data_IF_763640227278
#
_entry.id   IF_763640227278
#
_cell.length_a   1.000
_cell.length_b   1.000
_cell.length_c   1.000
_cell.angle_alpha   90.00
_cell.angle_beta   90.00
_cell.angle_gamma   90.00
#
_symmetry.space_group_name_H-M   'P 1'
#
loop_
_entity.id
_entity.type
_entity.pdbx_description
1 polymer ?
#
# COMPACT_ATOMS: atom_id res chain seq x y z
N UNK A 1 -30.88 -12.87 -11.03
CA UNK A 1 -30.26 -12.07 -11.86
C UNK A 1 -30.56 -10.67 -11.31
N UNK A 2 -29.53 -9.81 -10.82
CA UNK A 2 -29.93 -8.77 -10.37
C UNK A 2 -30.09 -7.50 -11.24
N UNK A 3 -31.17 -7.07 -11.86
CA UNK A 3 -31.62 -6.37 -12.72
C UNK A 3 -30.98 -4.62 -11.82
N UNK A 4 -29.83 -4.36 -12.52
CA UNK A 4 -29.18 -2.97 -11.96
C UNK A 4 -30.09 -1.87 -12.65
N UNK A 5 -30.29 -0.73 -12.06
CA UNK A 5 -31.53 -0.21 -12.17
C UNK A 5 -31.25 0.76 -13.05
N UNK A 6 -31.34 1.04 -14.84
CA UNK A 6 -31.04 2.04 -15.38
C UNK A 6 -31.40 3.33 -15.11
N UNK A 7 -29.96 4.04 -14.65
CA UNK A 7 -30.33 5.29 -14.36
C UNK A 7 -30.08 5.75 -16.09
N UNK A 8 -31.81 6.57 -16.42
CA UNK A 8 -31.22 6.94 -17.40
C UNK A 8 -31.61 8.82 -17.72
N UNK A 9 -30.75 9.59 -18.22
CA UNK A 9 -30.97 10.74 -18.08
C UNK A 9 -31.20 11.05 -19.53
N UNK A 10 -32.02 12.74 -20.04
CA UNK A 10 -32.45 12.98 -20.83
C UNK A 10 -31.26 13.39 -21.97
N UNK A 11 -31.37 12.99 -23.15
CA UNK A 11 -30.46 13.64 -24.22
C UNK A 11 -30.30 15.01 -24.37
N UNK A 12 -28.73 16.04 -24.24
CA UNK A 12 -29.24 17.53 -24.46
C UNK A 12 -29.96 18.03 -26.05
N UNK A 13 -30.16 16.69 -27.00
CA UNK A 13 -30.45 17.68 -28.45
C UNK A 13 -32.02 16.88 -27.96
N UNK A 14 -32.09 15.90 -28.03
CA UNK A 14 -33.90 15.20 -28.73
C UNK A 14 -34.64 14.89 -26.97
N UNK A 15 -33.95 14.87 -26.24
CA UNK A 15 -34.59 14.46 -24.58
C UNK A 15 -34.82 13.45 -24.48
N UNK A 16 -34.66 11.95 -25.66
CA UNK A 16 -34.88 10.69 -25.25
C UNK A 16 -34.03 10.50 -24.25
N UNK A 17 -34.38 9.35 -23.09
CA UNK A 17 -33.61 8.73 -22.26
C UNK A 17 -32.47 8.04 -23.03
N UNK A 18 -31.10 7.71 -22.03
CA UNK A 18 -30.15 7.50 -22.43
C UNK A 18 -29.52 7.52 -21.55
N UNK A 19 -28.43 6.12 -21.94
CA UNK A 19 -26.98 6.08 -20.08
C UNK A 19 -25.88 6.16 -20.75
N UNK A 20 -25.95 6.93 -22.05
CA UNK A 20 -24.97 7.27 -22.42
C UNK A 20 -24.21 8.81 -22.62
N UNK A 21 -23.28 9.21 -22.02
CA UNK A 21 -22.38 10.69 -21.58
C UNK A 21 -21.14 10.97 -22.31
N UNK A 22 -21.05 12.41 -21.79
CA UNK A 22 -19.93 12.68 -22.93
C UNK A 22 -18.86 12.33 -21.98
N UNK A 23 -17.85 11.57 -22.29
CA UNK A 23 -16.61 10.81 -21.27
C UNK A 23 -15.62 11.39 -20.60
N UNK A 24 -15.39 13.10 -21.14
CA UNK A 24 -14.63 13.94 -20.47
C UNK A 24 -15.36 14.26 -19.43
N UNK A 25 -16.36 15.26 -19.50
CA UNK A 25 -17.29 15.83 -18.23
C UNK A 25 -18.01 15.01 -17.02
N UNK A 26 -18.71 13.72 -17.78
CA UNK A 26 -19.69 13.01 -17.85
C UNK A 26 -20.84 13.83 -17.02
N UNK A 27 -20.95 15.37 -17.36
CA UNK A 27 -22.14 15.93 -16.78
C UNK A 27 -22.95 16.43 -18.09
N UNK A 28 -22.75 15.77 -19.35
CA UNK A 28 -23.86 16.22 -20.52
C UNK A 28 -24.06 14.58 -21.09
N UNK A 29 -25.23 14.27 -21.39
CA UNK A 29 -26.10 13.08 -21.74
C UNK A 29 -26.38 12.90 -23.22
N UNK A 30 -26.46 12.14 -24.29
CA UNK A 30 -26.67 12.20 -25.74
C UNK A 30 -26.82 10.37 -25.86
N UNK A 31 -27.56 10.56 -26.82
CA UNK A 31 -28.52 9.12 -27.24
C UNK A 31 -27.20 8.60 -28.50
N UNK A 32 -26.83 9.21 -29.00
CA UNK A 32 -25.90 8.95 -30.12
C UNK A 32 -24.54 9.95 -30.37
N UNK A 33 -23.71 9.32 -30.89
CA UNK A 33 -22.27 10.22 -31.35
C UNK A 33 -22.66 11.61 -32.01
N UNK A 34 -23.66 11.15 -33.00
CA UNK A 34 -24.10 12.74 -33.76
C UNK A 34 -24.47 13.48 -33.16
N UNK A 35 -25.49 13.49 -31.95
CA UNK A 35 -26.04 14.66 -31.22
C UNK A 35 -24.79 15.13 -30.11
N UNK A 36 -23.90 14.51 -29.65
CA UNK A 36 -22.81 14.70 -28.91
C UNK A 36 -21.83 16.01 -30.56
N UNK A 37 -22.15 15.59 -30.90
CA UNK A 37 -20.99 16.15 -32.33
C UNK A 37 -22.16 17.52 -32.83
N UNK A 38 -22.88 17.81 -32.68
CA UNK A 38 -24.24 18.58 -33.29
C UNK A 38 -24.14 19.67 -32.00
N UNK A 39 -23.70 19.08 -31.19
CA UNK A 39 -23.77 19.94 -29.93
C UNK A 39 -22.41 20.21 -28.86
N UNK A 40 -21.04 20.12 -29.71
CA UNK A 40 -20.50 19.99 -29.37
C UNK A 40 -19.84 21.51 -29.51
N UNK A 41 -20.05 21.86 -30.77
CA UNK A 41 -19.70 23.39 -30.55
C UNK A 41 -19.97 24.52 -29.31
N UNK A 42 -21.26 24.16 -28.88
CA UNK A 42 -21.47 24.82 -27.25
C UNK A 42 -20.65 23.85 -26.07
N UNK A 43 -21.26 22.48 -26.20
CA UNK A 43 -20.71 21.89 -24.82
C UNK A 43 -19.28 22.04 -25.24
N UNK A 44 -18.34 22.14 -25.73
CA UNK A 44 -17.31 22.25 -25.61
C UNK A 44 -16.67 23.73 -24.60
N UNK A 45 -17.27 24.50 -25.12
CA UNK A 45 -16.68 25.45 -24.39
C UNK A 45 -17.39 25.54 -22.38
N UNK A 46 -17.70 24.68 -22.03
CA UNK A 46 -18.80 24.44 -21.13
C UNK A 46 -17.86 23.04 -20.43
N UNK A 47 -17.53 22.12 -21.53
CA UNK A 47 -16.68 20.73 -21.05
C UNK A 47 -15.40 20.96 -20.45
N UNK A 48 -15.82 20.93 -18.89
CA UNK A 48 -14.16 20.94 -18.13
C UNK A 48 -14.61 19.15 -17.90
N UNK A 49 -13.33 18.40 -17.87
CA UNK A 49 -12.76 17.22 -17.32
C UNK A 49 -13.85 16.76 -15.68
N UNK A 50 -14.21 15.80 -15.57
CA UNK A 50 -15.11 15.49 -14.36
C UNK A 50 -13.48 15.52 -13.73
N UNK A 51 -13.73 16.47 -12.37
CA UNK A 51 -12.91 16.79 -11.31
C UNK A 51 -13.85 15.06 -10.59
N UNK A 52 -13.19 14.11 -10.28
CA UNK A 52 -13.69 13.51 -9.87
C UNK A 52 -13.64 14.06 -8.07
N UNK A 53 -14.95 14.12 -7.54
CA UNK A 53 -15.41 15.00 -6.73
C UNK A 53 -14.70 14.49 -5.18
N UNK A 54 -13.41 15.25 -4.82
CA UNK A 54 -13.46 16.41 -3.62
C UNK A 54 -12.88 17.57 -4.06
N UNK A 55 -13.89 18.76 -3.15
CA UNK A 55 -13.11 19.58 -3.49
C UNK A 55 -13.72 20.95 -4.39
N UNK A 56 -14.75 21.36 -3.75
CA UNK A 56 -14.96 22.53 -4.07
C UNK A 56 -14.39 23.62 -3.45
N UNK A 57 -14.02 25.13 -3.89
CA UNK A 57 -13.73 26.04 -3.82
C UNK A 57 -13.02 26.67 -4.04
N UNK A 58 -13.29 27.90 -5.20
CA UNK A 58 -12.39 28.90 -5.69
C UNK A 58 -12.16 29.92 -4.41
N UNK A 59 -10.99 30.50 -4.55
CA UNK A 59 -10.50 32.08 -4.00
C UNK A 59 -9.19 31.94 -4.50
N UNK A 60 -8.82 33.24 -5.33
CA UNK A 60 -7.50 33.61 -5.68
C UNK A 60 -6.45 34.12 -3.97
N UNK A 61 -5.72 33.22 -3.93
CA UNK A 61 -4.60 33.48 -3.39
C UNK A 61 -3.22 33.04 -3.80
N UNK A 62 -2.08 34.13 -4.18
CA UNK A 62 -0.81 33.55 -4.72
C UNK A 62 -0.26 32.57 -3.55
N UNK A 63 -0.92 31.34 -3.69
CA UNK A 63 -0.53 30.49 -2.52
C UNK A 63 0.86 29.89 -2.77
N UNK A 64 1.54 29.93 -2.58
CA UNK A 64 2.71 29.22 -2.16
C UNK A 64 2.76 27.35 -2.53
N UNK A 65 2.78 27.33 -3.45
CA UNK A 65 1.64 25.53 -3.21
C UNK A 65 2.44 25.43 -1.77
N UNK A 66 1.45 24.54 -1.10
CA UNK A 66 1.35 23.91 0.33
C UNK A 66 2.69 22.98 0.07
N UNK A 67 3.68 22.54 1.22
CA UNK A 67 4.42 21.92 0.91
C UNK A 67 4.35 20.73 0.66
N UNK A 68 4.73 20.48 -1.12
CA UNK A 68 3.98 18.91 -1.76
C UNK A 68 4.07 17.95 -0.06
N UNK A 69 2.47 17.69 0.06
CA UNK A 69 2.71 16.51 1.24
C UNK A 69 3.54 15.23 0.89
N UNK A 70 4.00 14.41 1.46
CA UNK A 70 4.80 13.28 1.17
C UNK A 70 3.43 12.65 0.70
N UNK A 71 3.79 12.18 -0.92
CA UNK A 71 2.15 10.86 -1.02
C UNK A 71 2.89 9.11 -0.10
N UNK A 72 2.83 9.66 1.16
CA UNK A 72 2.77 7.95 1.65
C UNK A 72 1.80 7.00 0.82
N UNK A 73 2.51 5.76 0.81
CA UNK A 73 2.32 4.44 0.59
C UNK A 73 1.92 3.56 2.00
N UNK A 74 0.64 3.37 2.05
CA UNK A 74 0.23 2.73 3.28
C UNK A 74 0.28 0.76 2.79
N UNK A 75 0.74 0.13 3.76
CA UNK A 75 0.71 -1.14 3.46
C UNK A 75 0.51 -2.17 5.09
N UNK A 76 -0.02 -3.54 4.27
CA UNK A 76 0.25 -4.25 5.38
C UNK A 76 1.07 -4.77 5.92
N UNK A 77 1.72 -4.87 7.42
CA UNK A 77 3.40 -5.83 7.85
C UNK A 77 2.68 -6.56 9.00
N UNK A 78 3.64 -7.55 9.15
CA UNK A 78 3.15 -8.75 10.19
C UNK A 78 4.33 -8.09 11.07
N UNK A 79 3.37 -7.81 11.89
CA UNK A 79 4.51 -7.75 13.86
C UNK A 79 4.42 -8.57 14.34
N UNK A 80 5.46 -9.25 14.97
CA UNK A 80 5.71 -9.61 15.93
C UNK A 80 6.12 -9.07 17.24
N UNK A 81 5.30 -9.02 18.07
CA UNK A 81 5.83 -7.91 19.04
C UNK A 81 5.71 -8.99 20.49
N UNK A 82 7.18 -8.54 21.44
CA UNK A 82 7.74 -9.09 21.98
C UNK A 82 7.02 -9.90 23.21
N UNK A 83 5.63 -9.08 23.63
CA UNK A 83 4.73 -9.38 24.54
C UNK A 83 3.16 -9.88 24.45
N UNK A 84 3.41 -10.73 22.90
CA UNK A 84 2.66 -11.03 22.08
C UNK A 84 2.63 -12.39 21.97
N UNK A 85 2.02 -13.86 21.60
CA UNK A 85 2.11 -14.75 21.43
C UNK A 85 2.14 -15.51 19.66
N UNK A 86 1.13 -14.28 19.46
CA UNK A 86 0.91 -14.13 18.48
C UNK A 86 1.19 -12.81 17.09
N UNK A 87 1.68 -13.19 16.40
CA UNK A 87 1.59 -12.33 15.08
C UNK A 87 0.43 -11.36 14.69
N UNK A 88 0.63 -9.77 14.66
CA UNK A 88 -0.28 -9.23 14.40
C UNK A 88 -0.61 -8.19 13.28
N UNK A 89 -1.16 -8.22 12.09
CA UNK A 89 -1.54 -7.23 10.88
C UNK A 89 -1.33 -6.14 11.49
N UNK A 90 -0.69 -5.04 11.28
CA UNK A 90 -0.21 -3.73 11.20
C UNK A 90 -0.48 -2.90 10.04
N UNK A 91 -0.66 -1.33 9.81
CA UNK A 91 0.01 -0.94 8.79
C UNK A 91 0.77 -0.07 8.91
N UNK A 92 1.88 -0.01 8.08
CA UNK A 92 3.34 0.81 7.98
C UNK A 92 2.81 1.71 6.93
N UNK A 93 2.95 2.97 7.29
CA UNK A 93 3.09 3.92 5.98
C UNK A 93 4.22 4.10 5.41
N UNK A 94 4.85 4.17 4.36
CA UNK A 94 6.02 4.22 3.10
C UNK A 94 6.17 5.81 2.63
N UNK A 95 7.50 5.98 2.46
CA UNK A 95 7.38 7.15 2.01
C UNK A 95 8.36 7.29 0.59
N UNK A 96 8.06 8.10 -0.37
CA UNK A 96 8.14 7.72 -1.24
C UNK A 96 9.94 7.97 -1.38
N UNK A 97 10.60 7.02 -2.37
CA UNK A 97 11.66 7.15 -2.68
C UNK A 97 12.06 8.85 -3.63
N UNK A 98 13.11 9.88 -3.47
CA UNK A 98 13.05 11.09 -4.48
C UNK A 98 14.62 10.48 -4.90
N UNK A 99 15.34 9.48 -4.69
CA UNK A 99 16.81 8.89 -5.15
C UNK A 99 16.52 8.21 -5.87
N UNK A 100 16.96 8.82 -7.18
CA UNK A 100 16.98 7.77 -8.28
C UNK A 100 18.05 6.34 -8.09
N UNK A 101 19.35 6.50 -7.16
CA UNK A 101 20.16 5.90 -6.87
C UNK A 101 20.07 5.26 -5.57
N UNK A 102 18.80 5.28 -5.26
CA UNK A 102 18.89 3.93 -4.01
C UNK A 102 17.84 3.21 -3.97
N UNK A 103 17.11 3.53 -5.37
CA UNK A 103 16.28 2.18 -6.17
C UNK A 103 14.89 2.76 -5.76
N UNK A 104 13.66 2.57 -6.11
CA UNK A 104 12.45 2.67 -6.49
C UNK A 104 11.77 2.49 -5.43
N UNK A 105 12.23 1.63 -4.54
CA UNK A 105 11.54 1.27 -2.93
C UNK A 105 11.22 2.55 -2.10
N UNK A 106 10.13 2.21 -2.01
CA UNK A 106 9.95 3.09 -0.93
C UNK A 106 10.29 2.80 0.65
N UNK A 107 10.55 3.58 0.95
CA UNK A 107 11.07 3.62 2.66
C UNK A 107 10.07 3.56 3.72
N UNK A 108 10.08 2.18 4.52
CA UNK A 108 9.14 2.28 5.32
C UNK A 108 9.19 2.77 6.55
N UNK A 109 8.57 3.34 7.24
CA UNK A 109 8.76 4.04 8.53
C UNK A 109 8.11 3.55 9.33
N UNK A 110 9.07 2.32 9.68
CA UNK A 110 8.71 1.58 11.00
C UNK A 110 9.45 1.75 12.25
N UNK A 111 10.86 2.91 12.34
CA UNK A 111 11.43 3.20 13.32
C UNK A 111 10.19 3.82 14.97
N UNK A 112 9.16 4.15 14.52
CA UNK A 112 8.08 4.37 15.48
C UNK A 112 7.88 2.87 16.67
N UNK A 113 8.13 1.91 16.38
CA UNK A 113 7.96 0.52 16.78
C UNK A 113 9.00 0.13 17.25
N UNK A 114 10.59 0.99 17.10
CA UNK A 114 11.52 0.56 18.00
C UNK A 114 12.18 1.85 18.99
N UNK A 115 11.79 1.13 20.60
CA UNK A 115 12.06 2.31 21.69
C UNK A 115 13.32 2.98 21.18
N UNK A 116 14.22 2.39 20.59
CA UNK A 116 15.74 2.75 20.49
C UNK A 116 15.61 3.66 19.70
N UNK A 117 14.87 3.40 18.09
CA UNK A 117 14.68 4.24 16.84
C UNK A 117 15.66 3.49 16.15
N UNK A 118 16.76 2.65 16.73
CA UNK A 118 17.66 1.49 15.76
C UNK A 118 17.05 0.67 14.87
N UNK A 119 16.39 0.43 13.99
CA UNK A 119 16.22 -0.87 13.22
C UNK A 119 17.10 -1.12 12.00
N UNK A 120 17.70 -2.58 11.71
CA UNK A 120 17.92 -2.84 10.54
C UNK A 120 17.52 -3.89 10.18
N UNK A 121 17.69 -4.07 8.40
CA UNK A 121 16.40 -4.79 7.07
C UNK A 121 17.40 -5.82 6.98
N UNK A 122 16.75 -6.83 6.48
CA UNK A 122 17.20 -8.21 6.22
C UNK A 122 16.25 -8.72 5.35
N UNK A 123 16.89 -9.06 4.10
CA UNK A 123 15.91 -9.16 2.74
C UNK A 123 15.79 -11.13 2.79
N UNK A 124 14.61 -11.67 2.84
CA UNK A 124 14.54 -13.08 2.67
C UNK A 124 14.09 -13.05 1.31
N UNK A 125 14.89 -14.05 0.63
CA UNK A 125 14.48 -13.96 -0.80
C UNK A 125 14.10 -15.75 -0.99
N UNK A 126 14.23 -16.45 0.19
CA UNK A 126 13.80 -17.96 -0.07
C UNK A 126 13.31 -18.18 1.13
N UNK A 127 12.14 -19.26 0.60
CA UNK A 127 11.53 -19.78 1.69
C UNK A 127 11.31 -21.40 2.14
N UNK A 128 10.74 -22.08 1.50
CA UNK A 128 10.42 -23.07 2.40
C UNK A 128 11.87 -24.15 1.45
N UNK A 129 12.89 -24.72 1.98
CA UNK A 129 13.43 -25.82 1.49
C UNK A 129 14.34 -25.08 0.89
N UNK A 130 14.50 -23.43 0.90
CA UNK A 130 15.44 -22.65 -0.19
C UNK A 130 14.84 -22.26 -1.76
N UNK A 131 13.41 -22.70 -1.77
CA UNK A 131 12.96 -22.19 -3.28
C UNK A 131 12.94 -21.00 -2.79
N UNK A 132 12.96 -20.30 -4.33
CA UNK A 132 12.98 -18.62 -4.21
C UNK A 132 11.57 -18.51 -3.95
N UNK A 133 11.70 -17.12 -3.20
CA UNK A 133 10.06 -16.37 -2.86
C UNK A 133 9.72 -15.85 -4.13
N UNK A 134 8.60 -15.75 -4.57
CA UNK A 134 7.80 -15.16 -5.67
C UNK A 134 7.67 -14.02 -4.71
N UNK A 135 7.79 -13.33 -4.08
CA UNK A 135 7.41 -12.14 -3.52
C UNK A 135 8.28 -11.77 -1.90
N UNK A 136 9.67 -11.78 -2.44
CA UNK A 136 10.43 -11.43 -1.11
C UNK A 136 10.10 -10.92 0.35
N UNK A 137 10.60 -10.86 1.30
CA UNK A 137 10.09 -10.89 2.94
C UNK A 137 11.36 -9.78 3.07
N UNK A 138 10.83 -8.42 4.00
CA UNK A 138 11.27 -7.21 4.02
C UNK A 138 11.65 -7.46 5.99
N UNK A 139 12.30 -8.34 6.78
CA UNK A 139 12.55 -8.20 8.47
C UNK A 139 13.22 -6.69 8.86
N UNK A 140 12.80 -5.92 9.45
CA UNK A 140 13.24 -5.05 10.63
C UNK A 140 13.34 -5.38 12.05
N UNK A 141 14.21 -5.54 12.35
CA UNK A 141 14.33 -6.08 13.94
C UNK A 141 15.86 -5.26 14.49
N UNK A 142 16.18 -5.08 15.53
CA UNK A 142 17.28 -4.57 16.14
C UNK A 142 18.00 -5.21 16.87
N UNK A 143 19.31 -5.14 16.34
CA UNK A 143 20.63 -5.35 16.46
C UNK A 143 21.03 -5.65 17.92
N UNK A 144 20.97 -4.55 18.50
CA UNK A 144 21.00 -4.68 20.13
C UNK A 144 20.39 -4.95 20.79
N UNK A 145 18.89 -5.47 20.64
CA UNK A 145 18.16 -5.78 21.12
C UNK A 145 18.54 -6.82 22.27
N UNK A 146 19.18 -7.80 21.91
CA UNK A 146 19.84 -8.64 23.15
C UNK A 146 20.76 -7.70 23.91
N UNK A 147 21.14 -7.16 23.38
CA UNK A 147 22.53 -6.44 24.36
C UNK A 147 21.83 -5.79 25.61
N UNK A 148 20.86 -5.02 24.97
CA UNK A 148 20.07 -4.17 26.10
C UNK A 148 19.19 -5.02 26.99
N UNK A 149 18.86 -6.53 26.84
CA UNK A 149 17.92 -6.87 27.30
C UNK A 149 16.45 -6.97 27.13
N UNK A 150 15.88 -6.75 25.98
CA UNK A 150 15.24 -6.29 25.56
C UNK A 150 14.22 -8.12 25.86
N UNK A 151 13.28 -8.37 26.27
CA UNK A 151 12.47 -9.36 26.05
C UNK A 151 12.40 -10.63 24.60
N UNK A 152 12.48 -11.64 25.05
CA UNK A 152 12.50 -13.02 24.05
C UNK A 152 10.94 -12.02 23.37
N UNK A 153 11.03 -12.86 21.98
CA UNK A 153 10.20 -12.52 21.42
C UNK A 153 9.31 -13.51 21.02
N UNK A 154 8.05 -13.52 22.05
CA UNK A 154 6.75 -14.76 22.67
C UNK A 154 6.52 -15.19 21.04
N UNK A 155 6.36 -13.83 20.19
CA UNK A 155 5.36 -14.48 19.09
C UNK A 155 6.18 -15.29 18.10
N UNK A 156 7.59 -15.06 17.70
CA UNK A 156 8.96 -15.48 17.35
C UNK A 156 9.31 -17.18 18.01
N UNK A 157 8.85 -17.20 19.19
CA UNK A 157 9.17 -18.51 20.22
C UNK A 157 8.08 -19.10 19.69
N UNK A 158 6.73 -18.82 19.67
CA UNK A 158 5.51 -20.02 19.41
C UNK A 158 5.62 -20.27 18.27
N UNK A 159 5.91 -19.31 16.88
CA UNK A 159 5.65 -20.00 15.54
C UNK A 159 6.49 -21.27 14.75
N UNK A 160 7.81 -20.83 15.95
CA UNK A 160 8.98 -21.72 15.95
C UNK A 160 9.30 -22.63 17.03
N UNK A 161 8.00 -23.13 17.74
CA UNK A 161 8.02 -23.87 18.82
C UNK A 161 8.97 -24.00 19.88
N UNK A 162 9.96 -23.12 19.93
CA UNK A 162 11.05 -22.65 21.07
C UNK A 162 12.12 -23.61 20.08
N UNK A 163 12.48 -24.07 18.75
CA UNK A 163 13.20 -24.40 18.57
C UNK A 163 14.26 -23.94 17.14
N UNK A 164 13.65 -22.04 17.45
CA UNK A 164 15.00 -21.05 16.62
C UNK A 164 15.82 -21.51 17.24
N UNK A 165 17.06 -21.81 17.10
CA UNK A 165 18.60 -21.73 17.59
C UNK A 165 18.52 -20.21 17.93
N UNK A 166 18.36 -19.15 17.29
CA UNK A 166 19.18 -17.47 17.39
C UNK A 166 17.63 -17.44 18.54
N UNK A 167 17.97 -16.59 20.10
CA UNK A 167 17.02 -16.10 20.73
C UNK A 167 16.78 -14.43 19.83
N UNK A 168 15.41 -14.53 18.99
CA UNK A 168 15.08 -13.65 18.92
C UNK A 168 14.13 -12.44 19.67
N UNK A 169 15.08 -11.37 20.32
CA UNK A 169 14.73 -10.57 21.19
C UNK A 169 14.04 -9.20 20.79
N UNK A 170 12.83 -8.86 21.34
CA UNK A 170 12.75 -7.21 20.89
C UNK A 170 11.17 -7.25 19.99
N UNK A 171 10.96 -6.37 19.41
CA UNK A 171 10.18 -6.23 18.23
C UNK A 171 10.34 -6.74 16.92
N UNK A 172 9.59 -7.63 16.06
CA UNK A 172 10.32 -7.47 14.44
C UNK A 172 9.22 -7.22 14.01
N UNK A 173 9.37 -6.88 12.41
CA UNK A 173 8.38 -6.01 11.52
C UNK A 173 8.57 -6.63 10.22
N UNK A 174 7.80 -7.44 9.34
CA UNK A 174 8.06 -7.76 8.58
C UNK A 174 7.43 -7.33 7.41
N UNK A 175 7.84 -6.52 6.06
CA UNK A 175 6.73 -5.92 4.68
C UNK A 175 7.10 -7.22 3.89
N UNK A 176 6.27 -7.53 2.78
CA UNK A 176 6.43 -8.19 1.94
C UNK A 176 6.39 -7.08 0.27
N UNK A 177 7.64 -7.37 -0.35
CA UNK A 177 7.70 -6.97 -1.32
C UNK A 177 6.69 -7.16 -2.77
N UNK A 178 6.20 -6.45 -3.49
CA UNK A 178 6.02 -6.09 -4.61
C UNK A 178 6.74 -6.81 -5.68
N UNK A 179 7.39 -8.70 -5.90
CA UNK A 179 7.64 -9.29 -6.66
C UNK A 179 9.23 -9.29 -6.59
N UNK A 180 10.06 -10.21 -7.29
CA UNK A 180 10.96 -10.33 -7.09
C UNK A 180 12.28 -8.99 -7.19
N UNK A 181 11.58 -7.96 -7.73
CA UNK A 181 12.57 -6.56 -8.28
C UNK A 181 12.27 -6.17 -7.10
N UNK A 182 11.55 -5.70 -6.14
CA UNK A 182 11.77 -5.16 -4.99
C UNK A 182 11.34 -3.99 -4.79
N UNK A 183 10.44 -3.76 -6.00
CA UNK A 183 10.63 -1.98 -6.52
C UNK A 183 9.29 -1.02 -5.79
N UNK A 184 8.32 -2.18 -4.75
CA UNK A 184 7.45 -1.65 -3.96
C UNK A 184 6.61 -2.73 -2.97
N UNK A 185 6.07 -2.53 -2.51
CA UNK A 185 5.46 -3.64 -1.22
C UNK A 185 4.28 -3.50 -1.39
N UNK A 186 3.65 -4.85 -1.14
CA UNK A 186 2.48 -5.26 -0.97
C UNK A 186 2.17 -5.52 0.45
N UNK A 187 1.07 -5.52 0.28
CA UNK A 187 0.19 -6.36 1.93
C UNK A 187 0.98 -7.88 1.90
N UNK A 188 1.34 -8.18 3.41
CA UNK A 188 1.73 -9.21 4.14
C UNK A 188 0.89 -9.63 4.97
N UNK A 189 0.67 -10.65 5.11
CA UNK A 189 -0.53 -11.72 5.37
C UNK A 189 -0.04 -12.91 6.12
N UNK A 190 -1.14 -13.68 7.08
CA UNK A 190 -0.98 -14.87 7.81
C UNK A 190 -0.13 -15.99 6.80
N UNK A 191 -0.49 -15.73 5.08
CA UNK A 191 0.23 -16.86 4.55
C UNK A 191 1.80 -16.98 3.68
N UNK A 192 2.61 -15.36 4.67
CA UNK A 192 3.98 -15.50 4.54
C UNK A 192 4.36 -16.18 5.83
N UNK A 193 3.48 -16.53 7.19
CA UNK A 193 4.09 -16.94 8.22
C UNK A 193 4.58 -18.31 7.80
N UNK A 194 4.80 -19.39 6.76
CA UNK A 194 5.29 -20.74 6.89
C UNK A 194 6.54 -20.33 6.43
N UNK A 195 6.85 -19.54 5.73
CA UNK A 195 8.43 -18.55 4.95
C UNK A 195 8.86 -17.97 6.27
N UNK A 196 8.40 -17.28 7.13
CA UNK A 196 8.74 -16.76 8.42
C UNK A 196 9.52 -17.36 9.47
N UNK A 197 8.92 -18.24 9.37
CA UNK A 197 9.18 -19.81 10.47
C UNK A 197 10.19 -20.64 10.17
N UNK A 198 10.42 -20.92 8.79
CA UNK A 198 11.40 -21.50 8.27
C UNK A 198 12.54 -20.89 8.42
N UNK A 199 12.89 -19.77 8.22
CA UNK A 199 13.91 -18.36 7.95
C UNK A 199 14.59 -18.39 9.77
N UNK A 200 13.66 -18.33 10.80
CA UNK A 200 13.53 -18.31 11.95
C UNK A 200 14.67 -19.49 12.51
N UNK A 201 14.17 -20.45 11.91
CA UNK A 201 14.47 -22.00 12.57
C UNK A 201 15.96 -22.02 11.58
N UNK A 202 16.32 -21.53 10.58
CA UNK A 202 17.72 -21.76 9.99
C UNK A 202 18.16 -20.73 10.16
N UNK A 203 18.04 -19.39 11.13
CA UNK A 203 19.00 -18.47 10.79
C UNK A 203 19.53 -18.45 12.48
N UNK A 204 21.05 -18.59 12.54
CA UNK A 204 21.98 -19.22 13.40
C UNK A 204 22.46 -17.46 13.67
#
# INVERSE_FOLDING_TARGET
MHSMPVINHPCTVCCRPTSMWCSRCQSAWYCTPEHLHNDWQRHRKECLPAQNSNSGYSMNMIATPPPAEPQYITVSAILFAPEEERPRIITVSCRPSHKPSQGMCPIPLVQSHFPDGQAEGIVLTQGLNGEPLRFPLHLWYSPSALQKGNPLNRAIYHITSGAAPKAWCGTVIVLKFNGSRRQGYSDAGSNDLPALSAYFLAYK
#
